data_IF_970308178910
#
_entry.id   IF_970308178910
#
_cell.length_a   1.000
_cell.length_b   1.000
_cell.length_c   1.000
_cell.angle_alpha   90.00
_cell.angle_beta   90.00
_cell.angle_gamma   90.00
#
_symmetry.space_group_name_H-M   'P 1'
#
loop_
_entity.id
_entity.type
_entity.pdbx_description
1 polymer ?
#
# COMPACT_ATOMS: atom_id res chain seq x y z
N UNK A 1 -8.38 42.04 22.18
CA UNK A 1 -9.29 41.38 20.81
C UNK A 1 -7.90 40.43 19.98
N UNK A 2 -6.85 41.11 19.30
CA UNK A 2 -5.64 41.10 18.43
C UNK A 2 -4.72 39.68 18.42
N UNK A 3 -5.03 39.51 19.97
CA UNK A 3 -4.31 38.09 20.78
C UNK A 3 -4.86 37.27 20.31
N UNK A 4 -6.19 37.11 20.85
CA UNK A 4 -7.29 35.80 20.41
C UNK A 4 -7.59 35.72 18.80
N UNK A 5 -7.29 36.32 18.61
CA UNK A 5 -7.39 36.17 16.75
C UNK A 5 -6.06 35.35 16.42
N UNK A 6 -5.14 35.52 16.89
CA UNK A 6 -3.72 34.79 16.52
C UNK A 6 -3.87 33.35 17.01
N UNK A 7 -4.29 32.96 17.92
CA UNK A 7 -4.11 31.41 19.07
C UNK A 7 -5.19 30.35 18.06
N UNK A 8 -6.51 31.44 17.25
CA UNK A 8 -7.39 30.41 16.75
C UNK A 8 -6.74 30.34 15.87
N UNK A 9 -6.20 31.07 14.62
CA UNK A 9 -5.43 30.46 13.55
C UNK A 9 -4.10 29.37 13.59
N UNK A 10 -3.34 29.74 14.83
CA UNK A 10 -2.38 28.56 15.34
C UNK A 10 -3.22 26.99 15.12
N UNK A 11 -4.07 27.24 16.10
CA UNK A 11 -4.89 26.02 16.36
C UNK A 11 -5.87 25.11 14.55
N UNK A 12 -5.93 26.12 14.48
CA UNK A 12 -6.52 25.18 12.93
C UNK A 12 -5.36 24.77 11.73
N UNK A 13 -4.41 25.24 12.04
CA UNK A 13 -2.84 24.84 11.34
C UNK A 13 -2.51 23.94 12.01
N UNK A 14 -2.83 23.37 12.90
CA UNK A 14 -2.29 22.11 13.83
C UNK A 14 -3.25 21.26 13.46
N UNK A 15 -4.49 20.65 13.13
CA UNK A 15 -5.59 20.07 12.85
C UNK A 15 -5.19 19.83 11.47
N UNK A 16 -4.85 20.50 10.40
CA UNK A 16 -4.61 20.16 8.74
C UNK A 16 -3.43 19.65 8.69
N UNK A 17 -2.23 19.45 9.81
CA UNK A 17 -1.09 18.75 10.01
C UNK A 17 -1.35 17.46 10.00
N UNK A 18 -2.41 17.00 11.17
CA UNK A 18 -2.98 15.53 11.57
C UNK A 18 -4.27 14.93 10.80
N UNK A 19 -4.76 15.62 9.91
CA UNK A 19 -5.63 14.45 9.53
C UNK A 19 -5.64 13.73 7.64
N UNK A 20 -4.33 13.93 7.33
CA UNK A 20 -3.96 12.52 6.22
C UNK A 20 -3.44 11.54 7.09
N UNK A 21 -4.44 10.58 6.93
CA UNK A 21 -3.88 9.23 7.64
C UNK A 21 -3.99 8.28 6.29
N UNK A 22 -2.78 7.94 6.08
CA UNK A 22 -2.59 6.50 5.19
C UNK A 22 -3.80 5.84 5.07
N UNK A 23 -4.85 5.54 3.92
CA UNK A 23 -5.75 5.06 3.60
C UNK A 23 -5.36 3.77 3.88
N UNK A 24 -4.90 2.81 4.26
CA UNK A 24 -4.83 1.28 4.36
C UNK A 24 -5.78 0.65 4.09
N UNK A 25 -7.35 1.08 4.83
CA UNK A 25 -8.56 0.20 4.12
C UNK A 25 -8.23 0.26 2.67
N UNK A 26 -7.89 1.10 1.83
CA UNK A 26 -8.26 1.27 0.65
C UNK A 26 -7.03 0.61 -0.53
N UNK A 27 -5.96 0.82 0.11
CA UNK A 27 -5.49 -0.14 -0.36
C UNK A 27 -5.82 -1.82 -0.15
N UNK A 28 -6.58 -2.21 1.29
CA UNK A 28 -6.83 -3.53 1.28
C UNK A 28 -7.80 -4.14 0.50
N UNK A 29 -8.48 -2.76 0.24
CA UNK A 29 -9.86 -3.10 -0.30
C UNK A 29 -9.79 -3.12 -1.84
N UNK A 30 -8.56 -2.45 -2.76
CA UNK A 30 -8.16 -2.64 -4.23
C UNK A 30 -7.48 -3.68 -4.42
N UNK A 31 -6.79 -4.55 -3.29
CA UNK A 31 -6.09 -6.01 -3.66
C UNK A 31 -6.94 -6.57 -3.77
N UNK A 32 -7.76 -7.00 -2.93
CA UNK A 32 -9.08 -8.28 -3.15
C UNK A 32 -9.70 -8.37 -4.17
N UNK A 33 -9.85 -6.59 -5.28
CA UNK A 33 -10.66 -6.58 -6.13
C UNK A 33 -9.50 -7.16 -7.47
N UNK A 34 -8.47 -6.57 -7.22
CA UNK A 34 -7.41 -6.92 -8.14
C UNK A 34 -6.94 -8.00 -7.85
N UNK A 35 -6.67 -9.49 -7.20
CA UNK A 35 -6.21 -10.34 -6.85
C UNK A 35 -7.02 -11.62 -6.29
N UNK A 36 -6.99 -12.40 -6.06
CA UNK A 36 -8.07 -13.30 -4.92
C UNK A 36 -6.81 -15.15 -5.11
N UNK A 37 -6.96 -15.53 -4.04
CA UNK A 37 -6.44 -16.63 -3.77
C UNK A 37 -7.07 -18.07 -4.57
N UNK A 38 -6.53 -18.79 -5.26
CA UNK A 38 -6.49 -19.82 -6.18
C UNK A 38 -6.63 -18.95 -7.69
N UNK A 39 -6.08 -18.19 -7.85
CA UNK A 39 -5.17 -17.43 -9.14
C UNK A 39 -4.55 -18.16 -9.75
N UNK A 40 -4.16 -18.38 -10.75
CA UNK A 40 -2.70 -18.46 -10.99
C UNK A 40 -1.98 -17.31 -11.22
N UNK A 41 -0.66 -17.47 -10.50
CA UNK A 41 0.81 -16.64 -9.88
C UNK A 41 0.65 -15.91 -11.08
N UNK A 42 1.20 -16.47 -12.18
CA UNK A 42 1.72 -15.03 -13.40
C UNK A 42 0.26 -14.34 -13.78
N UNK A 43 -0.99 -14.69 -13.31
CA UNK A 43 -2.26 -13.52 -14.05
C UNK A 43 -2.00 -12.64 -12.25
N UNK A 44 -2.05 -13.22 -11.57
CA UNK A 44 -1.67 -12.51 -10.31
C UNK A 44 -0.71 -11.28 -11.03
N UNK A 45 0.43 -11.90 -10.94
CA UNK A 45 1.52 -10.43 -11.00
C UNK A 45 1.32 -9.72 -12.36
N UNK A 46 0.48 -10.15 -13.42
CA UNK A 46 0.18 -9.44 -14.26
C UNK A 46 -0.36 -8.64 -14.08
N UNK A 47 -1.63 -8.57 -13.18
CA UNK A 47 -2.59 -7.84 -12.84
C UNK A 47 -2.17 -6.28 -11.78
N UNK A 48 -1.19 -6.72 -10.90
CA UNK A 48 -0.73 -6.21 -10.18
C UNK A 48 0.45 -5.23 -10.35
N UNK A 49 1.33 -6.00 -11.42
CA UNK A 49 2.10 -5.11 -12.65
C UNK A 49 1.28 -3.84 -13.11
N UNK A 50 -0.28 -4.28 -13.77
CA UNK A 50 -0.43 -3.48 -14.46
C UNK A 50 -1.35 -2.24 -13.34
N UNK A 51 -1.44 -2.35 -12.26
CA UNK A 51 -1.62 -1.61 -11.67
C UNK A 51 -0.31 -0.73 -11.41
N UNK A 52 0.64 -1.09 -11.22
CA UNK A 52 2.14 -0.29 -10.98
C UNK A 52 2.49 -0.53 -9.76
N UNK A 53 2.07 -1.95 -9.25
CA UNK A 53 2.92 -2.55 -8.41
C UNK A 53 4.71 -3.34 -9.26
N UNK A 54 5.57 -2.70 -8.81
CA UNK A 54 6.91 -3.61 -8.78
C UNK A 54 7.08 -5.17 -8.02
N UNK A 55 7.01 -6.26 -8.93
CA UNK A 55 6.67 -7.60 -7.67
C UNK A 55 8.26 -7.79 -8.09
N UNK A 56 8.85 -8.72 -7.02
CA UNK A 56 10.30 -9.38 -7.06
C UNK A 56 9.72 -10.74 -7.01
N UNK A 57 9.57 -11.30 -8.22
CA UNK A 57 9.24 -12.60 -8.19
C UNK A 57 10.71 -13.37 -7.93
N UNK A 58 10.64 -14.12 -6.42
CA UNK A 58 12.02 -14.88 -6.52
C UNK A 58 11.41 -16.35 -6.80
N UNK A 59 12.29 -17.14 -7.39
CA UNK A 59 12.14 -18.73 -7.94
C UNK A 59 11.92 -19.77 -6.66
N UNK A 60 12.80 -19.15 -5.69
CA UNK A 60 13.17 -20.25 -4.83
C UNK A 60 12.19 -19.37 -3.54
N UNK A 61 11.51 -18.23 -3.65
CA UNK A 61 10.51 -18.19 -2.52
C UNK A 61 8.81 -18.31 -2.19
N UNK A 62 8.42 -18.60 -1.58
CA UNK A 62 7.08 -18.97 -1.36
C UNK A 62 6.25 -17.57 -1.11
N UNK A 63 6.82 -16.43 -1.00
CA UNK A 63 6.39 -15.17 -0.95
C UNK A 63 7.04 -14.31 -2.29
N UNK A 64 6.09 -13.81 -2.55
CA UNK A 64 6.80 -12.60 -4.17
C UNK A 64 5.95 -11.05 -3.45
N UNK A 65 7.10 -10.54 -3.18
CA UNK A 65 7.22 -8.97 -2.59
C UNK A 65 6.65 -7.95 -4.24
N UNK A 66 5.31 -7.61 -3.52
CA UNK A 66 4.73 -6.61 -4.64
C UNK A 66 4.91 -4.70 -3.96
N UNK A 67 5.61 -4.30 -4.66
CA UNK A 67 5.62 -3.07 -3.71
C UNK A 67 5.38 -1.99 -4.89
N UNK A 68 4.71 -0.53 -4.61
CA UNK A 68 4.08 0.63 -5.37
C UNK A 68 4.50 1.89 -4.44
N UNK A 69 5.36 2.70 -5.09
CA UNK A 69 5.59 3.86 -4.82
C UNK A 69 4.64 4.84 -4.84
N UNK A 70 3.98 5.93 -3.68
CA UNK A 70 2.95 6.48 -4.38
C UNK A 70 3.71 7.78 -3.61
N UNK A 71 4.11 8.62 -4.63
CA UNK A 71 4.74 9.92 -4.65
C UNK A 71 3.49 10.83 -4.20
N UNK A 72 3.83 11.65 -2.70
CA UNK A 72 3.17 12.39 -2.83
C UNK A 72 3.38 13.84 -2.38
N UNK A 73 2.86 15.09 -3.29
CA UNK A 73 3.70 16.02 -3.58
C UNK A 73 3.90 16.91 -2.19
N UNK A 74 3.36 16.84 -1.61
CA UNK A 74 3.74 17.70 -0.28
C UNK A 74 4.43 16.46 0.98
N UNK A 75 4.61 15.43 0.90
CA UNK A 75 5.30 14.90 2.41
C UNK A 75 6.25 13.52 1.48
N UNK A 76 6.94 13.32 0.30
CA UNK A 76 7.48 12.42 -0.08
C UNK A 76 6.70 11.26 -0.57
N UNK A 77 7.34 10.46 -0.70
CA UNK A 77 7.05 8.59 -1.22
C UNK A 77 6.66 8.05 0.23
N UNK A 78 5.18 7.52 -0.23
CA UNK A 78 4.94 6.42 0.75
C UNK A 78 5.30 5.07 -0.60
N UNK A 79 5.34 4.16 0.34
CA UNK A 79 5.73 2.95 0.00
C UNK A 79 4.63 1.91 0.26
N UNK A 80 3.55 1.63 -0.73
CA UNK A 80 2.30 0.40 -0.47
C UNK A 80 3.22 -1.37 -1.01
N UNK A 81 3.12 -2.03 0.29
CA UNK A 81 4.02 -3.26 0.23
C UNK A 81 2.28 -4.32 0.38
N UNK A 82 2.24 -5.24 -1.01
CA UNK A 82 1.47 -6.51 -0.60
C UNK A 82 2.40 -8.01 -1.07
N UNK A 83 1.94 -8.78 0.10
CA UNK A 83 2.90 -10.32 0.07
C UNK A 83 2.28 -10.93 -0.85
N UNK A 84 2.76 -12.05 -1.87
CA UNK A 84 1.88 -12.51 -2.78
C UNK A 84 2.11 -14.16 -2.03
N UNK A 85 1.90 -15.01 -1.80
CA UNK A 85 1.57 -16.04 -0.96
C UNK A 85 1.53 -17.42 -1.77
N UNK A 86 2.41 -17.97 -2.52
CA UNK A 86 2.02 -19.16 -3.05
C UNK A 86 1.43 -20.30 -2.16
N UNK A 87 -0.06 -20.72 -3.24
CA UNK A 87 -0.57 -21.87 -2.30
C UNK A 87 0.29 -23.22 -2.12
N UNK A 88 0.43 -23.67 -1.09
CA UNK A 88 0.85 -24.94 -0.03
C UNK A 88 0.17 -26.03 -0.71
N UNK A 89 -0.45 -26.46 -1.74
CA UNK A 89 -0.89 -27.12 -2.87
C UNK A 89 -0.56 -27.14 -4.21
N UNK A 90 -0.02 -26.27 -4.51
CA UNK A 90 0.46 -25.63 -6.17
C UNK A 90 1.15 -24.43 -6.02
N UNK A 91 2.68 -24.16 -6.53
CA UNK A 91 3.15 -23.12 -6.60
C UNK A 91 2.98 -22.50 -7.18
N UNK A 92 2.38 -22.79 -8.25
CA UNK A 92 1.89 -21.84 -9.49
C UNK A 92 0.72 -21.17 -9.13
N UNK A 93 -0.32 -21.44 -8.22
CA UNK A 93 -1.51 -20.86 -8.09
C UNK A 93 -0.76 -19.96 -6.38
N UNK A 94 -1.87 -18.74 -6.24
CA UNK A 94 -1.78 -17.66 -5.09
C UNK A 94 -2.98 -18.60 -4.46
N UNK A 95 -2.31 -18.54 -2.88
CA UNK A 95 -2.73 -18.93 -2.01
C UNK A 95 -3.36 -18.16 -0.72
N UNK A 96 -2.07 -17.11 -0.50
CA UNK A 96 -3.21 -16.13 0.42
C UNK A 96 -2.29 -14.68 -0.21
N UNK A 97 -2.98 -13.69 0.45
CA UNK A 97 -2.05 -12.36 0.05
C UNK A 97 -2.04 -11.20 1.30
N UNK A 98 -1.21 -11.09 1.53
CA UNK A 98 -0.74 -9.87 2.61
C UNK A 98 -0.92 -8.40 2.25
N UNK A 99 -1.50 -7.98 2.66
CA UNK A 99 -1.58 -6.36 2.71
C UNK A 99 -1.03 -5.68 3.76
N UNK A 100 0.71 -5.55 3.45
CA UNK A 100 1.75 -4.47 4.58
C UNK A 100 1.03 -3.30 4.94
N UNK A 101 1.88 -3.23 6.16
CA UNK A 101 1.43 -1.48 6.57
C UNK A 101 1.70 -0.49 5.63
N UNK A 102 1.27 0.16 5.16
CA UNK A 102 2.11 1.03 4.19
C UNK A 102 3.06 2.29 5.01
N UNK A 103 4.26 2.07 4.12
CA UNK A 103 5.36 2.98 5.08
C UNK A 103 5.53 4.40 4.41
N UNK A 104 5.54 5.34 4.95
CA UNK A 104 6.18 6.88 4.53
C UNK A 104 6.92 7.41 4.75
N UNK A 105 7.45 7.99 4.05
CA UNK A 105 9.22 8.45 4.39
C UNK A 105 8.17 9.72 5.61
N UNK A 106 8.72 10.02 6.85
CA UNK A 106 8.51 11.22 7.92
C UNK A 106 9.81 12.18 7.37
N UNK A 107 8.97 13.26 7.07
CA UNK A 107 9.77 14.53 6.65
C UNK A 107 10.08 15.30 7.66
#
# INVERSE_FOLDING_TARGET
MRKLLMLALAGLVAQLAGCYTVNQAALGNFITQTVQPGMPLDQALVRMRTEGFYCNTSSAGTVTICTRNQERLLRGSCVERVDLVRSTTSTQTLGSIDVMETRCAKF
#
